data_IF_467741934871
#
_entry.id   IF_467741934871
#
_cell.length_a   1.000
_cell.length_b   1.000
_cell.length_c   1.000
_cell.angle_alpha   90.00
_cell.angle_beta   90.00
_cell.angle_gamma   90.00
#
_symmetry.space_group_name_H-M   'P 1'
#
loop_
_entity.id
_entity.type
_entity.pdbx_description
1 polymer ?
#
# COMPACT_ATOMS: atom_id res chain seq x y z
N UNK A 1 -10.22 -12.51 -4.28
CA UNK A 1 -11.53 -12.40 -3.66
C UNK A 1 -12.22 -13.71 -2.78
N UNK A 2 -12.68 -14.98 -3.92
CA UNK A 2 -12.92 -16.28 -3.60
C UNK A 2 -12.32 -16.53 -1.96
N UNK A 3 -10.60 -16.43 -1.96
CA UNK A 3 -10.70 -16.84 -1.00
C UNK A 3 -10.41 -16.04 0.45
N UNK A 4 -10.49 -14.92 -0.01
CA UNK A 4 -10.87 -13.88 1.36
C UNK A 4 -12.14 -13.43 1.84
N UNK A 5 -12.91 -13.54 1.35
CA UNK A 5 -14.35 -12.99 1.33
C UNK A 5 -14.99 -14.10 2.39
N UNK A 6 -14.83 -15.15 2.62
CA UNK A 6 -15.19 -16.31 3.52
C UNK A 6 -14.51 -16.00 4.83
N UNK A 7 -13.10 -15.67 5.09
CA UNK A 7 -12.47 -15.16 6.06
C UNK A 7 -12.70 -14.50 6.82
N UNK A 8 -13.74 -12.72 5.86
CA UNK A 8 -14.09 -11.87 6.34
C UNK A 8 -15.52 -11.96 6.38
N UNK A 9 -16.51 -13.02 6.55
CA UNK A 9 -17.40 -13.29 6.87
C UNK A 9 -18.95 -13.04 5.84
N UNK A 10 -18.02 -12.66 4.49
CA UNK A 10 -19.43 -12.91 3.34
C UNK A 10 -19.76 -14.45 3.50
N UNK A 11 -20.91 -14.07 3.41
CA UNK A 11 -21.61 -15.88 3.44
C UNK A 11 -21.96 -16.11 1.70
N UNK A 12 -21.84 -15.18 0.77
CA UNK A 12 -22.07 -15.73 -0.71
C UNK A 12 -21.26 -14.62 -1.30
N UNK A 13 -20.68 -15.32 -2.41
CA UNK A 13 -20.01 -14.15 -3.06
C UNK A 13 -20.81 -14.73 -5.03
N UNK A 14 -20.76 -13.48 -5.55
CA UNK A 14 -21.51 -13.51 -6.96
C UNK A 14 -20.79 -12.82 -7.96
N UNK A 15 -19.52 -13.83 -8.77
CA UNK A 15 -18.99 -13.20 -9.41
C UNK A 15 -18.90 -13.22 -11.01
N UNK A 16 -18.14 -12.98 -11.85
CA UNK A 16 -18.77 -13.55 -13.36
C UNK A 16 -19.51 -14.36 -14.08
N UNK A 17 -18.63 -15.51 -13.42
CA UNK A 17 -20.07 -16.86 -13.62
C UNK A 17 -20.81 -16.95 -12.99
N UNK A 18 -21.80 -16.17 -12.39
CA UNK A 18 -22.61 -16.24 -11.63
C UNK A 18 -23.87 -15.12 -12.41
N UNK A 19 -23.02 -14.37 -13.23
CA UNK A 19 -23.93 -13.31 -14.34
C UNK A 19 -23.95 -13.85 -15.61
N UNK A 20 -25.06 -12.85 -16.24
CA UNK A 20 -25.23 -13.33 -17.53
C UNK A 20 -24.29 -11.87 -18.30
N UNK A 21 -23.16 -12.35 -19.48
CA UNK A 21 -22.32 -11.45 -19.96
C UNK A 21 -22.86 -11.00 -21.34
N UNK A 22 -23.86 -10.35 -21.25
CA UNK A 22 -25.01 -9.97 -22.26
C UNK A 22 -24.27 -8.75 -22.84
N UNK A 23 -23.88 -7.78 -22.41
CA UNK A 23 -22.73 -6.29 -22.73
C UNK A 23 -21.63 -6.37 -21.70
N UNK A 24 -20.66 -6.45 -22.53
CA UNK A 24 -19.09 -6.11 -22.18
C UNK A 24 -18.52 -4.95 -22.50
N UNK A 25 -17.78 -3.98 -21.73
CA UNK A 25 -17.18 -2.57 -22.26
C UNK A 25 -15.68 -2.75 -21.32
N UNK A 26 -14.92 -2.68 -21.40
CA UNK A 26 -13.32 -2.83 -20.96
C UNK A 26 -13.15 -4.39 -20.69
N UNK A 27 -13.18 -4.13 -19.10
CA UNK A 27 -12.56 -5.83 -18.60
C UNK A 27 -13.87 -6.89 -18.24
N UNK A 28 -15.19 -6.37 -18.25
CA UNK A 28 -16.32 -7.40 -17.88
C UNK A 28 -17.43 -7.01 -18.01
N UNK A 29 -18.52 -7.25 -17.72
CA UNK A 29 -19.74 -6.84 -17.94
C UNK A 29 -20.13 -4.73 -17.79
N UNK A 30 -21.05 -4.56 -17.83
CA UNK A 30 -21.41 -3.24 -17.61
C UNK A 30 -21.91 -3.07 -16.73
N UNK A 31 -22.17 -1.64 -16.37
CA UNK A 31 -22.44 -1.07 -14.93
C UNK A 31 -23.81 -1.23 -15.04
N UNK A 32 -25.12 -1.00 -16.35
CA UNK A 32 -26.31 -1.02 -16.32
C UNK A 32 -26.21 -2.78 -16.20
N UNK A 33 -26.03 -3.42 -17.15
CA UNK A 33 -26.00 -4.87 -17.34
C UNK A 33 -26.10 -5.49 -15.69
N UNK A 34 -25.38 -5.11 -15.20
CA UNK A 34 -24.77 -5.61 -13.78
C UNK A 34 -25.74 -5.69 -12.74
N UNK A 35 -26.15 -3.56 -12.84
CA UNK A 35 -27.24 -3.50 -11.82
C UNK A 35 -28.25 -4.32 -11.94
N UNK A 36 -28.50 -4.48 -13.21
CA UNK A 36 -30.01 -5.12 -13.50
C UNK A 36 -30.07 -6.56 -12.72
N UNK A 37 -29.19 -7.36 -12.99
CA UNK A 37 -28.82 -8.72 -12.69
C UNK A 37 -28.99 -8.82 -10.76
N UNK A 38 -28.22 -7.52 -10.63
CA UNK A 38 -28.10 -7.37 -9.29
C UNK A 38 -29.15 -7.53 -8.48
N UNK A 39 -29.98 -6.19 -8.99
CA UNK A 39 -31.42 -6.47 -8.14
C UNK A 39 -32.55 -7.14 -8.62
N UNK A 40 -32.26 -8.27 -9.08
CA UNK A 40 -32.84 -9.51 -9.20
C UNK A 40 -32.28 -10.13 -8.50
N UNK A 41 -31.11 -10.50 -7.63
CA UNK A 41 -30.36 -11.55 -6.95
C UNK A 41 -31.12 -11.02 -5.54
N UNK A 42 -30.90 -9.75 -5.16
CA UNK A 42 -31.45 -9.15 -4.00
C UNK A 42 -32.92 -9.35 -3.59
N UNK A 43 -33.87 -8.97 -4.54
CA UNK A 43 -34.76 -9.37 -4.44
C UNK A 43 -35.06 -10.90 -3.68
N UNK A 44 -34.28 -11.77 -3.99
CA UNK A 44 -34.13 -13.25 -3.92
C UNK A 44 -33.29 -13.01 -2.31
N UNK A 45 -33.18 -12.22 -2.25
CA UNK A 45 -32.10 -12.45 -0.43
C UNK A 45 -33.16 -13.03 0.54
N UNK A 46 -32.89 -13.30 1.73
CA UNK A 46 -33.18 -13.52 3.19
C UNK A 46 -33.07 -12.03 3.70
N UNK A 47 -33.90 -11.40 3.89
CA UNK A 47 -33.64 -10.12 4.92
C UNK A 47 -33.70 -10.43 6.58
N UNK A 48 -33.05 -9.58 7.21
CA UNK A 48 -31.84 -8.76 7.02
C UNK A 48 -30.57 -9.27 6.29
N UNK A 49 -30.39 -8.35 5.21
CA UNK A 49 -28.82 -8.87 4.46
C UNK A 49 -27.77 -7.73 4.20
N UNK A 50 -26.40 -7.73 4.49
CA UNK A 50 -25.86 -6.77 4.03
C UNK A 50 -25.23 -7.18 2.22
N UNK A 51 -24.98 -5.96 1.43
CA UNK A 51 -24.70 -6.50 0.04
C UNK A 51 -23.37 -5.34 -0.11
N UNK A 52 -22.49 -5.83 -0.86
CA UNK A 52 -21.54 -5.25 -1.08
C UNK A 52 -21.05 -5.36 -2.84
N UNK A 53 -21.37 -3.94 -3.72
CA UNK A 53 -22.01 -4.14 -4.66
C UNK A 53 -20.47 -3.33 -5.70
N UNK A 54 -19.38 -3.94 -6.30
CA UNK A 54 -18.46 -3.10 -6.86
C UNK A 54 -18.70 -3.36 -8.29
N UNK A 55 -18.59 -1.88 -8.99
CA UNK A 55 -18.96 -1.43 -10.48
C UNK A 55 -17.53 -1.95 -11.68
N UNK A 56 -17.62 -1.72 -12.37
CA UNK A 56 -16.00 -1.97 -13.52
C UNK A 56 -16.17 -0.94 -14.25
N UNK A 57 -16.92 -0.60 -15.21
CA UNK A 57 -17.47 0.11 -16.20
C UNK A 57 -16.16 1.62 -16.32
N UNK A 58 -16.31 2.09 -15.21
CA UNK A 58 -15.36 3.15 -15.13
C UNK A 58 -13.92 3.09 -14.88
N UNK A 59 -13.67 1.87 -14.77
CA UNK A 59 -11.78 1.45 -14.98
C UNK A 59 -11.22 1.85 -16.12
N UNK A 60 -9.96 2.60 -16.12
CA UNK A 60 -8.97 2.90 -17.17
C UNK A 60 -8.79 2.03 -17.86
N UNK A 61 -8.58 1.92 -19.30
CA UNK A 61 -8.59 3.68 -19.91
C UNK A 61 -9.60 4.33 -20.06
N UNK A 62 -10.98 4.22 -19.63
CA UNK A 62 -12.30 4.62 -19.60
C UNK A 62 -12.76 4.74 -20.57
N UNK A 63 -12.54 4.14 -21.54
CA UNK A 63 -12.79 3.78 -22.88
C UNK A 63 -14.48 2.72 -22.81
N UNK A 64 -15.32 4.00 -23.44
CA UNK A 64 -16.72 3.91 -23.54
C UNK A 64 -16.45 3.46 -25.28
N UNK A 65 -17.37 2.60 -26.10
CA UNK A 65 -17.78 3.28 -27.46
C UNK A 65 -19.22 3.99 -27.68
N UNK A 66 -18.58 4.47 -28.78
CA UNK A 66 -19.59 5.78 -29.11
C UNK A 66 -20.79 5.64 -28.96
N UNK A 67 -21.81 4.55 -28.66
CA UNK A 67 -23.23 4.47 -28.74
C UNK A 67 -23.45 4.90 -27.22
N UNK A 68 -22.51 5.14 -26.63
CA UNK A 68 -22.29 5.12 -24.80
C UNK A 68 -21.64 6.46 -23.95
N UNK A 69 -20.96 6.90 -25.18
CA UNK A 69 -20.72 8.90 -24.94
C UNK A 69 -21.78 9.42 -25.37
N UNK A 70 -22.67 9.99 -24.24
CA UNK A 70 -23.75 11.07 -23.96
C UNK A 70 -23.14 12.55 -23.77
N UNK A 71 -21.80 12.43 -23.10
CA UNK A 71 -21.52 13.72 -23.16
C UNK A 71 -20.67 14.67 -24.14
N UNK A 72 -21.39 15.84 -24.66
CA UNK A 72 -20.89 16.47 -25.49
C UNK A 72 -19.34 16.97 -24.84
N UNK A 73 -18.50 16.80 -24.88
CA UNK A 73 -17.03 17.28 -24.47
C UNK A 73 -16.68 18.41 -25.37
N UNK A 74 -16.06 19.49 -24.68
CA UNK A 74 -15.10 20.09 -25.40
C UNK A 74 -14.40 19.55 -26.25
N UNK A 75 -13.70 20.58 -27.78
CA UNK A 75 -12.57 20.43 -28.12
C UNK A 75 -11.40 19.75 -28.08
N UNK A 76 -10.91 20.43 -26.44
CA UNK A 76 -9.88 20.11 -26.43
C UNK A 76 -10.04 19.11 -24.62
N UNK A 77 -10.97 18.53 -24.47
CA UNK A 77 -10.95 17.23 -23.73
C UNK A 77 -11.17 15.81 -24.74
N UNK A 78 -11.11 15.88 -26.23
CA UNK A 78 -11.69 15.07 -26.99
C UNK A 78 -10.48 14.09 -27.24
N UNK A 79 -10.95 13.13 -26.87
CA UNK A 79 -9.03 12.38 -27.29
C UNK A 79 -8.60 12.11 -25.84
N UNK A 80 -8.80 12.86 -25.25
CA UNK A 80 -7.73 12.94 -23.71
C UNK A 80 -8.30 12.33 -23.12
N UNK A 81 -7.46 11.45 -21.71
CA UNK A 81 -8.12 10.60 -20.70
C UNK A 81 -8.68 10.88 -19.50
N UNK A 82 -8.68 12.52 -19.58
CA UNK A 82 -10.05 13.39 -18.97
C UNK A 82 -11.17 13.44 -19.98
N UNK A 83 -11.00 13.71 -20.62
CA UNK A 83 -12.45 13.24 -21.43
C UNK A 83 -12.88 12.08 -21.32
N UNK A 84 -12.18 11.03 -21.64
CA UNK A 84 -12.97 9.38 -21.69
C UNK A 84 -13.23 9.31 -20.04
N UNK A 85 -12.22 9.60 -19.39
CA UNK A 85 -13.30 9.77 -17.57
C UNK A 85 -14.20 10.04 -17.07
N UNK A 86 -14.83 11.33 -17.74
CA UNK A 86 -16.17 12.19 -17.49
C UNK A 86 -16.82 11.08 -18.29
N UNK A 87 -17.03 10.65 -19.35
CA UNK A 87 -17.50 9.74 -20.21
C UNK A 87 -18.45 8.72 -19.25
N UNK A 88 -17.04 8.34 -19.16
CA UNK A 88 -17.16 6.75 -17.91
C UNK A 88 -17.56 6.84 -16.81
N UNK A 89 -17.70 8.06 -15.96
CA UNK A 89 -18.53 8.52 -14.72
C UNK A 89 -19.56 8.66 -15.10
N UNK A 90 -19.97 9.34 -16.09
CA UNK A 90 -21.33 9.54 -16.56
C UNK A 90 -22.46 8.62 -16.83
N UNK A 91 -21.39 7.30 -17.64
CA UNK A 91 -22.46 6.52 -17.79
C UNK A 91 -22.38 5.83 -16.93
N UNK A 92 -21.62 5.36 -15.37
CA UNK A 92 -21.88 4.52 -14.45
C UNK A 92 -22.64 5.53 -13.10
N UNK A 93 -22.66 6.67 -13.33
CA UNK A 93 -23.67 7.66 -12.50
C UNK A 93 -24.84 7.36 -13.17
N UNK A 94 -25.55 7.18 -14.22
CA UNK A 94 -26.99 6.76 -15.01
C UNK A 94 -27.01 5.61 -14.36
N UNK A 95 -25.80 4.51 -14.96
CA UNK A 95 -26.28 3.21 -14.29
C UNK A 95 -27.00 2.91 -13.04
N UNK A 96 -25.90 3.80 -12.06
CA UNK A 96 -26.50 4.01 -10.57
C UNK A 96 -27.97 4.62 -9.84
N UNK A 97 -28.26 5.42 -11.22
CA UNK A 97 -29.69 6.16 -10.96
C UNK A 97 -30.58 4.95 -11.18
N UNK A 98 -30.00 4.07 -12.63
CA UNK A 98 -31.01 2.63 -12.91
C UNK A 98 -31.33 1.52 -11.94
N UNK A 99 -30.30 1.63 -11.17
CA UNK A 99 -30.18 0.92 -10.02
C UNK A 99 -31.29 1.03 -8.71
N UNK A 100 -31.02 2.70 -8.32
CA UNK A 100 -31.92 3.06 -7.48
C UNK A 100 -33.46 2.84 -7.87
N UNK A 101 -33.29 2.85 -9.09
CA UNK A 101 -35.38 3.00 -9.65
C UNK A 101 -35.64 1.15 -9.22
N UNK A 102 -34.60 0.49 -9.80
CA UNK A 102 -35.10 -0.85 -9.46
C UNK A 102 -34.98 -1.03 -8.38
N UNK A 103 -34.20 -0.64 -7.05
CA UNK A 103 -34.95 -0.91 -5.85
C UNK A 103 -35.57 -0.48 -5.63
N UNK A 104 -36.13 0.25 -5.80
CA UNK A 104 -37.97 1.36 -5.86
C UNK A 104 -38.92 -0.15 -6.40
N UNK A 105 -38.48 -0.44 -7.56
CA UNK A 105 -39.50 -1.53 -7.76
C UNK A 105 -39.74 -2.73 -7.51
N UNK A 106 -38.53 -3.41 -6.61
CA UNK A 106 -38.20 -4.50 -6.00
C UNK A 106 -38.63 -4.17 -4.23
N UNK A 107 -39.25 -3.00 -3.69
CA UNK A 107 -39.79 -2.83 -2.42
C UNK A 107 -38.34 -2.49 -1.39
N UNK A 108 -37.16 -2.84 -2.28
CA UNK A 108 -35.94 -2.79 -1.28
C UNK A 108 -35.79 -1.50 -0.76
N UNK A 109 -35.67 -0.39 -1.70
CA UNK A 109 -35.44 0.86 -1.15
C UNK A 109 -35.38 1.25 -0.03
N UNK A 110 -36.72 1.43 0.30
CA UNK A 110 -37.49 2.08 1.44
C UNK A 110 -36.83 1.45 2.77
N UNK A 111 -36.57 0.64 2.77
CA UNK A 111 -35.81 -0.23 3.84
C UNK A 111 -34.94 -0.81 4.03
N UNK A 112 -34.03 0.25 3.14
CA UNK A 112 -32.36 0.05 3.11
C UNK A 112 -31.77 1.28 3.59
N UNK A 113 -30.44 0.83 4.31
CA UNK A 113 -29.08 1.93 4.30
C UNK A 113 -28.59 1.75 2.93
N UNK A 114 -28.30 2.78 2.27
CA UNK A 114 -28.06 2.49 0.51
C UNK A 114 -26.30 3.76 0.63
N UNK A 115 -25.29 2.82 0.50
CA UNK A 115 -24.21 3.70 1.24
C UNK A 115 -23.55 3.62 -0.06
N UNK A 116 -22.93 4.50 -1.28
CA UNK A 116 -22.12 4.77 -2.23
C UNK A 116 -20.70 5.57 -1.71
N UNK A 117 -19.73 4.88 -2.37
CA UNK A 117 -18.27 5.42 -1.96
C UNK A 117 -17.65 5.26 -3.06
N UNK A 118 -16.63 6.11 -3.34
CA UNK A 118 -15.47 5.61 -4.46
C UNK A 118 -14.13 5.05 -4.17
N UNK A 119 -13.76 4.27 -4.13
CA UNK A 119 -12.56 2.92 -3.77
C UNK A 119 -11.32 3.63 -4.44
N UNK A 120 -11.11 4.51 -5.19
CA UNK A 120 -9.76 5.59 -5.12
C UNK A 120 -10.26 6.59 -6.38
N UNK A 121 -8.65 7.03 -6.76
CA UNK A 121 -8.93 8.15 -7.57
C UNK A 121 -8.79 7.58 -9.16
N UNK A 122 -9.04 8.36 -9.75
CA UNK A 122 -9.46 8.00 -11.17
C UNK A 122 -8.37 8.18 -11.78
N UNK A 123 -7.94 9.66 -11.96
CA UNK A 123 -6.23 9.99 -12.98
C UNK A 123 -6.12 10.88 -11.52
N UNK A 124 -4.46 10.45 -11.74
CA UNK A 124 -3.22 10.72 -10.87
C UNK A 124 -2.75 12.08 -11.00
N UNK A 125 -2.61 12.78 -10.19
CA UNK A 125 -2.05 14.62 -9.84
C UNK A 125 -0.66 14.56 -10.08
N UNK A 126 -0.13 13.29 -10.42
CA UNK A 126 1.24 13.12 -11.04
C UNK A 126 1.12 12.93 -12.85
N UNK A 127 1.86 13.06 -13.77
CA UNK A 127 2.62 12.25 -15.16
C UNK A 127 1.55 13.93 -15.52
N UNK A 128 1.35 13.93 -17.35
CA UNK A 128 1.07 14.75 -17.71
C UNK A 128 -0.65 14.34 -17.95
N UNK A 129 -1.40 13.52 -17.49
CA UNK A 129 -2.66 13.02 -17.13
C UNK A 129 -3.09 14.44 -16.42
N UNK A 130 -2.83 14.94 -15.53
CA UNK A 130 -2.83 15.69 -14.62
C UNK A 130 -3.53 17.06 -15.24
N UNK A 131 -3.24 17.17 -16.43
CA UNK A 131 -2.60 19.02 -17.24
C UNK A 131 -4.28 19.37 -17.33
N UNK A 132 -5.19 18.35 -17.82
CA UNK A 132 -6.76 18.71 -18.61
C UNK A 132 -7.35 18.84 -17.25
N UNK A 133 -7.30 18.43 -16.05
CA UNK A 133 -7.77 18.07 -14.35
C UNK A 133 -7.53 19.26 -13.82
N UNK A 134 -6.10 20.08 -14.17
CA UNK A 134 -6.06 20.99 -13.78
C UNK A 134 -6.48 22.54 -14.28
N UNK A 135 -6.62 22.49 -15.77
CA UNK A 135 -7.50 23.31 -16.63
C UNK A 135 -8.66 23.39 -16.47
N UNK A 136 -9.17 22.20 -16.10
CA UNK A 136 -10.98 22.02 -15.55
C UNK A 136 -11.60 22.73 -13.98
N UNK A 137 -9.93 22.46 -13.44
CA UNK A 137 -10.40 22.71 -11.84
C UNK A 137 -10.05 24.27 -11.24
N UNK A 138 -9.22 24.88 -12.73
CA UNK A 138 -8.66 26.33 -12.73
C UNK A 138 -7.48 26.73 -11.48
N UNK A 139 -7.30 25.49 -11.20
CA UNK A 139 -6.56 25.59 -9.96
C UNK A 139 -5.11 24.46 -9.92
N UNK A 140 -4.13 23.76 -9.47
CA UNK A 140 -3.01 22.74 -9.27
C UNK A 140 -4.27 21.49 -8.95
N UNK A 141 -4.43 20.00 -9.13
CA UNK A 141 -4.47 19.06 -9.03
C UNK A 141 -3.68 18.24 -8.29
N UNK A 142 -3.56 18.56 -6.63
CA UNK A 142 -2.88 17.72 -5.76
C UNK A 142 -3.38 16.49 -5.30
N UNK A 143 -2.56 16.03 -4.05
CA UNK A 143 -3.45 14.81 -3.30
C UNK A 143 -4.66 15.48 -2.24
N UNK A 144 -4.40 15.91 -2.46
CA UNK A 144 -5.90 17.02 -1.01
C UNK A 144 -7.50 16.67 -2.53
N UNK A 145 -7.00 16.90 -3.71
CA UNK A 145 -8.61 16.41 -4.66
C UNK A 145 -7.99 15.12 -5.20
N UNK A 146 -7.28 14.84 -5.41
CA UNK A 146 -7.26 13.65 -6.12
C UNK A 146 -7.65 11.92 -5.23
N UNK A 147 -6.96 12.39 -3.56
CA UNK A 147 -7.42 11.12 -2.50
C UNK A 147 -9.09 11.24 -2.29
N UNK A 148 -9.62 12.42 -2.78
CA UNK A 148 -11.22 12.77 -2.47
C UNK A 148 -11.78 12.12 -2.93
N UNK A 149 -12.37 11.23 -2.72
CA UNK A 149 -13.45 10.30 -3.07
C UNK A 149 -14.88 10.72 -2.79
N UNK A 150 -16.14 10.61 -3.18
CA UNK A 150 -17.30 10.35 -2.80
C UNK A 150 -17.85 9.21 -1.94
N UNK A 151 -18.40 9.55 -0.45
CA UNK A 151 -19.18 9.04 0.03
C UNK A 151 -20.49 9.54 0.59
N UNK A 152 -21.58 8.94 -0.03
CA UNK A 152 -22.96 9.28 0.26
C UNK A 152 -23.70 8.14 1.01
N UNK A 153 -24.62 8.36 2.27
CA UNK A 153 -25.43 7.63 2.85
C UNK A 153 -26.81 8.42 2.71
N UNK A 154 -27.76 7.32 2.01
CA UNK A 154 -29.32 7.25 1.93
C UNK A 154 -29.66 6.36 2.87
N UNK A 155 -30.48 7.23 3.70
CA UNK A 155 -31.32 6.35 4.68
C UNK A 155 -32.67 6.80 4.72
N UNK A 156 -33.89 5.90 3.54
CA UNK A 156 -35.14 6.84 3.82
C UNK A 156 -35.98 7.64 4.17
N UNK A 157 -36.67 7.98 4.60
CA UNK A 157 -37.62 8.49 5.53
C UNK A 157 -36.81 8.80 6.87
N UNK A 158 -35.92 9.29 6.89
CA UNK A 158 -35.02 9.54 7.76
C UNK A 158 -35.31 11.12 8.37
N UNK A 159 -35.40 11.97 7.14
CA UNK A 159 -35.27 13.85 7.03
C UNK A 159 -33.48 14.02 7.38
N UNK A 160 -32.71 13.30 7.51
CA UNK A 160 -31.54 13.45 7.46
C UNK A 160 -30.96 14.28 6.12
N UNK A 161 -30.57 15.52 6.23
CA UNK A 161 -29.78 16.50 5.22
C UNK A 161 -28.37 16.99 5.30
N UNK A 162 -27.83 16.22 5.87
CA UNK A 162 -26.40 16.85 6.48
C UNK A 162 -25.29 16.53 5.24
N UNK A 163 -24.32 17.47 5.38
CA UNK A 163 -23.13 17.71 4.61
C UNK A 163 -22.02 17.29 5.80
N UNK A 164 -21.36 15.81 5.75
CA UNK A 164 -20.20 15.85 6.70
C UNK A 164 -19.20 16.38 6.44
N UNK A 165 -18.54 17.89 6.97
CA UNK A 165 -17.42 18.27 6.54
C UNK A 165 -16.07 18.22 6.70
N UNK A 166 -15.99 17.12 7.99
CA UNK A 166 -14.89 16.27 8.81
C UNK A 166 -14.47 15.34 7.55
N UNK A 167 -12.91 15.98 7.63
CA UNK A 167 -11.95 14.61 6.39
C UNK A 167 -11.99 13.33 7.58
N UNK A 168 -12.49 12.26 6.92
CA UNK A 168 -12.92 11.30 6.75
C UNK A 168 -11.78 9.84 5.36
N UNK A 169 -11.46 8.92 6.32
CA UNK A 169 -10.96 7.89 5.24
C UNK A 169 -11.63 6.36 5.11
N UNK A 170 -11.39 5.68 4.28
CA UNK A 170 -12.32 4.64 3.86
C UNK A 170 -12.33 3.76 5.41
N UNK A 171 -11.45 3.76 5.80
CA UNK A 171 -11.68 3.09 7.27
C UNK A 171 -12.43 3.55 8.50
N UNK A 172 -13.21 4.61 8.54
CA UNK A 172 -14.45 5.55 8.91
C UNK A 172 -15.66 5.31 8.95
N UNK A 173 -15.98 4.47 7.33
CA UNK A 173 -16.56 3.72 7.11
C UNK A 173 -17.31 2.43 8.04
N UNK A 174 -16.76 1.67 8.41
CA UNK A 174 -17.44 0.42 9.24
C UNK A 174 -18.29 1.58 10.65
N UNK A 175 -16.83 2.18 11.45
CA UNK A 175 -17.76 2.56 12.83
C UNK A 175 -18.87 3.89 12.35
N UNK A 176 -18.63 4.48 11.51
CA UNK A 176 -19.91 5.06 11.03
C UNK A 176 -21.40 4.44 10.56
N UNK A 177 -21.32 3.33 10.20
CA UNK A 177 -22.51 2.83 9.71
C UNK A 177 -22.77 1.61 10.72
N UNK A 178 -21.76 1.48 11.64
CA UNK A 178 -22.30 0.30 12.81
C UNK A 178 -23.55 1.55 13.61
N UNK A 179 -22.83 2.57 13.81
CA UNK A 179 -23.47 4.14 14.68
C UNK A 179 -24.94 3.51 13.57
N UNK A 180 -24.74 4.23 12.15
CA UNK A 180 -26.38 4.22 12.24
C UNK A 180 -27.59 2.83 12.18
N UNK A 181 -26.48 2.10 11.98
CA UNK A 181 -27.44 0.57 12.66
C UNK A 181 -27.60 0.36 14.16
N UNK A 182 -27.15 1.13 15.07
CA UNK A 182 -27.01 1.17 16.48
C UNK A 182 -26.69 -0.12 16.84
N UNK A 183 -25.28 -0.65 16.35
CA UNK A 183 -24.47 -1.75 16.44
C UNK A 183 -23.45 -1.12 17.69
N UNK A 184 -23.06 -1.44 18.71
CA UNK A 184 -22.17 -1.10 19.04
C UNK A 184 -20.74 -1.71 18.85
N UNK A 185 -19.98 -0.60 18.28
CA UNK A 185 -18.59 -0.73 17.57
C UNK A 185 -17.77 -1.12 19.09
N UNK A 186 -17.97 -1.05 20.29
CA UNK A 186 -17.28 -1.24 21.37
C UNK A 186 -16.31 -2.36 21.71
N UNK A 187 -16.60 -3.07 20.89
CA UNK A 187 -16.34 -4.75 20.68
C UNK A 187 -14.73 -4.72 19.53
N UNK A 188 -14.45 -4.26 18.76
CA UNK A 188 -14.24 -3.93 17.58
C UNK A 188 -12.57 -3.12 17.67
N UNK A 189 -11.55 -3.99 17.16
CA UNK A 189 -10.46 -3.36 16.93
C UNK A 189 -10.59 -2.41 15.18
N UNK A 190 -10.73 -0.85 15.71
CA UNK A 190 -11.14 0.09 14.70
C UNK A 190 -10.64 0.56 14.40
N UNK A 191 -9.69 1.19 13.44
CA UNK A 191 -8.65 2.32 12.79
C UNK A 191 -9.19 3.63 12.82
N UNK A 192 -10.60 3.31 12.73
CA UNK A 192 -11.32 4.62 11.92
C UNK A 192 -12.24 4.80 13.22
N UNK A 193 -13.09 6.20 13.29
CA UNK A 193 -13.70 6.98 13.94
C UNK A 193 -15.08 7.22 12.94
N UNK A 194 -16.40 6.72 13.91
CA UNK A 194 -17.34 7.45 13.39
C UNK A 194 -17.54 9.38 12.75
N UNK A 195 -18.33 9.68 11.79
CA UNK A 195 -17.67 10.66 10.67
C UNK A 195 -18.98 11.44 11.52
N UNK A 196 -20.15 10.73 11.98
CA UNK A 196 -21.52 11.37 12.56
C UNK A 196 -20.90 11.84 14.03
N UNK A 197 -19.68 11.89 14.82
CA UNK A 197 -19.70 12.40 15.76
C UNK A 197 -18.25 12.94 15.84
N UNK A 198 -17.63 12.42 15.04
CA UNK A 198 -15.98 13.26 15.23
C UNK A 198 -15.83 14.59 15.10
N UNK A 199 -15.20 15.03 16.13
CA UNK A 199 -14.61 16.42 16.42
C UNK A 199 -13.66 17.32 15.33
N UNK A 200 -12.81 15.96 14.94
CA UNK A 200 -11.75 16.56 13.83
C UNK A 200 -11.54 15.37 13.14
N UNK A 201 -10.85 15.63 11.72
CA UNK A 201 -11.06 14.88 10.60
C UNK A 201 -8.84 14.30 11.25
N UNK A 202 -9.52 12.61 9.90
CA UNK A 202 -7.60 12.78 10.55
C UNK A 202 -7.43 11.14 9.34
N UNK A 203 -6.92 11.09 8.75
CA UNK A 203 -6.47 9.98 7.23
C UNK A 203 -5.01 10.08 7.64
N UNK A 204 -4.73 8.74 7.74
CA UNK A 204 -2.60 8.39 7.39
C UNK A 204 -3.11 7.61 6.00
N UNK A 205 -1.98 7.99 5.08
CA UNK A 205 -2.29 7.35 3.81
C UNK A 205 -0.60 7.00 3.65
N UNK A 206 -0.69 5.75 3.30
CA UNK A 206 0.83 4.78 2.93
C UNK A 206 0.39 4.07 1.64
N UNK A 207 -0.30 4.20 1.03
CA UNK A 207 -0.13 3.78 -0.60
C UNK A 207 0.29 4.10 -1.35
N UNK A 208 -0.57 5.90 -1.26
CA UNK A 208 -0.42 6.60 -2.67
C UNK A 208 1.07 8.26 -1.84
N UNK A 209 0.64 7.95 -1.28
CA UNK A 209 2.06 8.68 -0.16
C UNK A 209 2.44 8.02 1.00
N UNK A 210 3.68 8.26 1.58
CA UNK A 210 4.40 7.65 2.18
C UNK A 210 3.78 7.08 3.49
N UNK A 211 4.48 6.41 4.19
CA UNK A 211 3.78 6.18 6.05
C UNK A 211 4.59 7.39 6.68
N UNK A 212 3.66 7.90 7.28
CA UNK A 212 3.80 9.37 8.15
C UNK A 212 2.96 10.70 7.63
N UNK A 213 2.65 10.74 6.44
CA UNK A 213 1.91 11.64 5.49
C UNK A 213 0.76 11.33 5.86
N UNK A 214 -0.11 12.53 6.11
CA UNK A 214 -1.80 12.05 6.97
C UNK A 214 -2.53 13.77 6.14
N UNK A 215 -3.68 13.58 6.28
CA UNK A 215 -4.87 14.93 5.74
C UNK A 215 -5.54 14.68 6.82
N UNK A 216 -5.64 16.18 7.36
CA UNK A 216 -6.33 16.65 8.52
C UNK A 216 -7.34 17.77 7.76
N UNK A 217 -8.15 18.44 8.74
CA UNK A 217 -9.40 19.06 8.63
C UNK A 217 -8.72 20.66 7.92
N UNK A 218 -7.33 20.79 8.23
CA UNK A 218 -6.59 22.00 7.74
C UNK A 218 -5.35 21.74 6.87
N UNK A 219 -4.80 20.38 6.88
CA UNK A 219 -3.54 20.46 6.52
C UNK A 219 -3.40 19.22 5.31
N UNK A 220 -2.49 18.95 4.60
CA UNK A 220 -1.98 18.21 3.70
C UNK A 220 -0.59 17.73 4.24
N UNK A 221 -0.18 16.70 4.63
CA UNK A 221 1.51 16.42 4.39
C UNK A 221 2.02 15.52 3.71
N UNK A 222 2.69 15.68 2.98
CA UNK A 222 3.04 14.95 2.08
C UNK A 222 4.78 14.74 2.56
N UNK A 223 4.71 13.33 3.64
CA UNK A 223 6.40 12.75 3.73
C UNK A 223 7.44 12.53 2.30
N UNK A 224 8.52 13.35 2.47
CA UNK A 224 9.41 12.74 1.44
C UNK A 224 10.08 11.32 1.22
N UNK A 225 10.16 11.40 0.08
CA UNK A 225 10.88 10.06 -0.43
C UNK A 225 12.18 10.17 0.04
N UNK A 226 13.24 10.65 0.69
CA UNK A 226 14.09 10.25 1.73
C UNK A 226 14.15 9.58 2.64
N UNK A 227 12.90 10.04 3.24
CA UNK A 227 12.23 9.07 4.53
C UNK A 227 12.83 10.83 6.19
N UNK A 228 13.33 11.82 5.52
CA UNK A 228 13.67 12.30 6.72
C UNK A 228 12.57 13.43 6.78
N UNK A 229 12.39 13.37 7.69
CA UNK A 229 10.73 14.73 7.84
C UNK A 229 11.49 16.13 7.48
N UNK A 230 12.44 16.56 7.44
CA UNK A 230 12.76 18.26 7.28
C UNK A 230 12.48 18.23 5.75
N UNK A 231 12.50 17.26 4.97
CA UNK A 231 12.89 17.10 3.49
C UNK A 231 11.22 17.19 2.84
N UNK A 232 10.31 16.89 3.63
CA UNK A 232 8.87 16.75 3.43
C UNK A 232 8.09 18.33 2.63
N UNK A 233 6.63 18.12 2.76
CA UNK A 233 5.89 18.89 2.41
C UNK A 233 4.92 19.36 2.94
N UNK A 234 3.94 20.46 3.23
CA UNK A 234 2.94 20.75 3.69
C UNK A 234 2.34 21.95 3.40
N UNK A 235 0.84 21.59 3.07
CA UNK A 235 -0.11 22.75 2.84
C UNK A 235 -1.06 23.03 3.15
N UNK A 236 -1.90 24.10 3.37
CA UNK A 236 -3.55 23.99 3.81
C UNK A 236 -4.38 23.29 2.72
N UNK A 237 -5.33 23.26 3.12
CA UNK A 237 -5.89 21.92 2.48
C UNK A 237 -7.27 22.54 1.62
N UNK A 238 -7.49 24.16 2.31
CA UNK A 238 -8.72 24.74 1.43
C UNK A 238 -7.70 25.67 0.52
N UNK A 239 -6.93 26.39 1.07
CA UNK A 239 -6.47 26.95 0.24
C UNK A 239 -5.34 27.04 -0.46
N UNK A 240 -4.49 25.96 -0.50
CA UNK A 240 -3.44 25.14 -1.50
C UNK A 240 -2.10 25.96 -0.78
N UNK A 241 -2.05 26.94 0.35
CA UNK A 241 -0.67 27.37 0.21
C UNK A 241 0.39 26.57 1.63
N UNK A 242 1.54 26.73 0.64
CA UNK A 242 2.53 26.52 1.68
C UNK A 242 2.38 26.54 3.31
N UNK A 243 2.80 25.87 4.15
CA UNK A 243 2.78 25.18 5.45
C UNK A 243 4.13 25.31 6.28
N UNK A 244 4.22 25.61 7.20
CA UNK A 244 5.59 24.71 7.95
C UNK A 244 5.52 23.90 8.30
N UNK A 245 6.54 22.95 8.11
CA UNK A 245 6.43 21.43 8.46
C UNK A 245 6.46 21.16 9.66
N UNK A 246 6.98 22.00 10.65
CA UNK A 246 7.14 22.01 12.18
C UNK A 246 6.01 21.54 13.00
N UNK A 247 4.50 22.47 12.43
CA UNK A 247 3.54 22.15 12.36
C UNK A 247 2.96 20.62 12.35
N UNK A 248 3.54 19.72 11.47
CA UNK A 248 2.48 18.56 11.12
C UNK A 248 3.65 17.36 12.18
N UNK A 249 4.32 17.72 13.18
CA UNK A 249 5.05 16.66 13.99
C UNK A 249 3.81 16.11 14.45
N UNK A 250 2.80 16.14 15.23
CA UNK A 250 2.09 15.39 15.62
C UNK A 250 1.42 14.53 14.87
N UNK A 251 0.71 15.15 14.05
CA UNK A 251 0.16 14.22 12.63
C UNK A 251 0.89 13.22 12.11
N UNK A 252 2.32 13.56 11.90
CA UNK A 252 3.10 12.79 11.27
C UNK A 252 3.41 11.23 12.21
N UNK A 253 3.53 11.57 13.48
CA UNK A 253 3.95 10.65 14.57
C UNK A 253 2.36 9.94 14.48
N UNK A 254 1.38 10.04 14.64
CA UNK A 254 0.12 9.62 14.74
C UNK A 254 0.07 8.62 13.41
N UNK A 255 0.62 9.31 12.60
CA UNK A 255 0.22 8.24 11.36
C UNK A 255 0.96 7.57 11.30
N UNK A 256 2.49 7.63 11.85
CA UNK A 256 3.46 6.45 11.10
C UNK A 256 2.85 5.53 12.90
N UNK A 257 2.68 5.83 14.13
CA UNK A 257 1.68 4.98 14.87
C UNK A 257 0.56 3.88 14.37
N UNK A 258 -0.69 4.87 13.65
CA UNK A 258 -1.78 3.91 13.47
C UNK A 258 -1.43 3.12 12.56
N UNK A 259 -0.83 3.40 11.03
CA UNK A 259 0.26 2.26 10.56
C UNK A 259 0.41 1.28 10.82
N UNK A 260 1.50 1.31 11.49
CA UNK A 260 2.29 0.71 11.81
C UNK A 260 1.17 -0.31 13.13
N UNK A 261 0.46 0.31 14.14
CA UNK A 261 -0.28 -0.80 14.69
C UNK A 261 -1.16 -1.54 13.76
N UNK A 262 -1.61 -1.11 12.38
CA UNK A 262 -2.49 -2.04 11.77
C UNK A 262 -1.86 -3.20 10.85
N UNK A 263 -0.38 -2.53 10.55
CA UNK A 263 0.73 -3.67 9.91
C UNK A 263 0.91 -4.59 10.83
N UNK A 264 1.40 -4.13 12.42
CA UNK A 264 1.49 -5.52 13.04
C UNK A 264 0.76 -6.43 13.55
N UNK A 265 -0.93 -6.05 12.92
CA UNK A 265 -2.34 -6.82 13.47
C UNK A 265 -2.13 -7.62 12.66
N UNK A 266 -1.94 -7.08 11.74
CA UNK A 266 -2.29 -8.09 10.18
C UNK A 266 -0.89 -9.37 9.76
N UNK A 267 0.68 -8.87 9.94
CA UNK A 267 1.80 -9.38 10.11
C UNK A 267 1.51 -10.96 11.27
N UNK A 268 1.13 -10.29 12.48
CA UNK A 268 0.76 -11.51 13.11
C UNK A 268 -0.26 -12.32 13.74
N UNK A 269 -0.86 -11.77 12.48
CA UNK A 269 -2.56 -12.76 12.39
C UNK A 269 -3.36 -12.37 13.97
N UNK A 270 -3.25 -11.60 14.37
CA UNK A 270 -3.89 -10.99 15.60
C UNK A 270 -4.85 -11.16 15.73
N UNK A 271 -5.52 -10.61 15.06
CA UNK A 271 -7.10 -10.96 14.69
C UNK A 271 -7.83 -12.67 15.27
N UNK A 272 -7.08 -13.23 14.86
CA UNK A 272 -7.50 -15.16 14.72
C UNK A 272 -7.71 -15.61 16.21
N UNK A 273 -6.90 -14.60 17.12
CA UNK A 273 -6.54 -14.93 18.72
C UNK A 273 -7.47 -13.95 19.87
N UNK A 274 -8.35 -13.25 19.32
CA UNK A 274 -9.29 -12.08 19.82
C UNK A 274 -10.21 -12.69 20.09
N UNK A 275 -10.66 -12.94 21.16
CA UNK A 275 -12.00 -12.69 21.88
C UNK A 275 -12.78 -11.36 21.32
N UNK A 276 -13.12 -11.34 20.28
CA UNK A 276 -13.89 -9.98 20.12
C UNK A 276 -15.23 -9.97 20.73
N UNK A 277 -15.67 -11.04 21.76
CA UNK A 277 -16.67 -10.94 22.57
C UNK A 277 -16.69 -9.49 22.91
N UNK A 278 -16.99 -8.47 22.69
CA UNK A 278 -18.00 -7.52 23.07
C UNK A 278 -17.24 -6.64 24.01
N UNK A 279 -15.94 -6.45 24.12
CA UNK A 279 -15.58 -4.82 24.97
C UNK A 279 -14.23 -4.48 23.65
N UNK A 280 -14.05 -3.50 23.89
CA UNK A 280 -13.12 -2.52 23.18
C UNK A 280 -11.56 -2.72 23.16
N UNK A 281 -10.95 -2.82 22.02
CA UNK A 281 -9.42 -2.56 22.03
C UNK A 281 -8.52 -1.72 22.10
N UNK A 282 -9.73 -0.08 22.40
CA UNK A 282 -8.66 1.01 22.95
C UNK A 282 -7.86 0.75 23.92
N UNK A 283 -8.18 -0.09 24.93
CA UNK A 283 -7.72 -0.02 25.99
C UNK A 283 -6.41 -1.12 26.13
N UNK A 284 -6.10 -1.70 25.09
CA UNK A 284 -4.51 -2.80 25.10
C UNK A 284 -3.39 -1.96 24.69
N UNK A 285 -3.45 -0.52 23.58
CA UNK A 285 -2.85 0.64 23.67
C UNK A 285 -2.48 1.61 23.96
N UNK A 286 -1.98 1.48 25.09
CA UNK A 286 -1.98 2.46 26.53
C UNK A 286 -0.34 3.23 25.91
N UNK A 287 -0.66 4.07 25.61
CA UNK A 287 0.55 5.10 25.54
C UNK A 287 1.70 4.73 24.37
N UNK A 288 1.94 3.69 24.38
CA UNK A 288 3.63 3.79 23.70
C UNK A 288 3.59 3.18 22.08
N UNK A 289 4.19 3.74 20.93
CA UNK A 289 4.19 3.12 19.98
C UNK A 289 4.28 1.54 20.44
N UNK A 290 3.44 0.31 20.07
CA UNK A 290 4.25 -1.01 19.59
C UNK A 290 5.26 -0.72 18.84
N UNK A 291 7.02 -0.61 19.51
CA UNK A 291 8.07 -0.72 19.04
C UNK A 291 7.85 -1.98 18.35
N UNK A 292 7.74 -1.65 16.99
CA UNK A 292 7.51 -2.60 15.84
C UNK A 292 9.12 -3.29 16.36
N UNK A 293 8.64 -4.46 16.79
CA UNK A 293 10.36 -5.34 17.57
C UNK A 293 11.44 -5.34 16.15
N UNK A 294 12.28 -4.25 16.40
CA UNK A 294 13.53 -4.77 15.77
C UNK A 294 14.16 -6.09 16.39
N UNK A 295 13.63 -6.97 15.97
CA UNK A 295 14.30 -8.25 16.01
C UNK A 295 14.86 -8.27 15.41
N UNK A 296 16.28 -8.12 15.31
CA UNK A 296 17.55 -8.26 14.23
C UNK A 296 17.19 -9.48 13.75
N UNK A 297 17.37 -9.60 12.65
CA UNK A 297 16.96 -11.46 12.14
C UNK A 297 17.42 -12.05 12.48
N UNK A 298 17.26 -13.19 13.04
CA UNK A 298 17.93 -14.24 14.15
C UNK A 298 19.14 -14.90 13.06
N UNK A 299 18.99 -15.14 12.01
CA UNK A 299 20.42 -15.23 10.86
C UNK A 299 21.51 -14.11 11.22
N UNK A 300 21.07 -12.64 11.40
CA UNK A 300 22.14 -11.98 11.38
C UNK A 300 22.43 -11.85 12.50
N UNK A 301 22.24 -12.65 13.90
CA UNK A 301 22.67 -12.54 15.26
C UNK A 301 23.66 -13.89 14.72
N UNK A 302 23.48 -15.08 14.20
CA UNK A 302 24.19 -15.75 14.40
C UNK A 302 25.11 -16.39 13.37
N UNK A 303 24.88 -15.13 12.51
CA UNK A 303 26.16 -15.02 11.20
C UNK A 303 26.24 -13.63 10.90
N UNK A 304 27.43 -13.29 11.24
CA UNK A 304 27.94 -11.77 11.94
C UNK A 304 28.76 -11.60 10.48
N UNK A 305 29.25 -12.56 9.06
CA UNK A 305 30.31 -12.99 8.49
C UNK A 305 29.54 -12.73 7.36
N UNK A 306 29.72 -11.30 6.12
CA UNK A 306 29.71 -11.87 4.94
C UNK A 306 30.43 -12.28 4.43
N UNK A 307 30.34 -13.21 3.18
CA UNK A 307 31.26 -13.89 2.37
C UNK A 307 31.00 -13.35 0.27
N UNK A 308 31.97 -12.76 0.41
CA UNK A 308 32.04 -12.03 -1.38
C UNK A 308 32.34 -13.28 -2.30
N UNK A 309 31.43 -13.82 -2.46
CA UNK A 309 31.31 -14.77 -3.94
C UNK A 309 31.98 -14.19 -5.04
N UNK A 310 31.17 -12.80 -5.41
CA UNK A 310 31.70 -12.48 -6.84
C UNK A 310 33.00 -12.08 -6.77
N UNK A 311 34.47 -12.10 -6.08
CA UNK A 311 35.33 -12.16 -5.77
C UNK A 311 35.76 -13.39 -5.92
N UNK A 312 35.09 -14.48 -5.80
CA UNK A 312 36.08 -15.87 -6.25
C UNK A 312 35.96 -16.24 -7.47
N UNK A 313 37.03 -16.12 -7.96
CA UNK A 313 37.12 -17.05 -9.82
C UNK A 313 36.40 -18.33 -10.24
N UNK A 314 35.50 -18.50 -11.05
CA UNK A 314 35.25 -19.93 -11.37
C UNK A 314 34.00 -20.00 -10.75
N UNK A 315 33.19 -18.76 -9.60
CA UNK A 315 32.06 -19.64 -8.72
C UNK A 315 30.55 -19.87 -10.00
N UNK A 316 30.69 -18.89 -10.52
CA UNK A 316 29.30 -18.77 -12.04
C UNK A 316 29.87 -20.08 -12.51
N UNK A 317 31.04 -20.64 -13.14
CA UNK A 317 31.17 -22.03 -13.06
C UNK A 317 30.71 -23.27 -12.64
N UNK A 318 31.34 -23.29 -11.16
CA UNK A 318 31.37 -24.31 -10.51
C UNK A 318 30.87 -24.20 -9.13
N UNK A 319 29.53 -24.25 -8.66
CA UNK A 319 28.97 -23.98 -7.31
C UNK A 319 30.33 -25.13 -6.24
N UNK A 320 30.68 -25.97 -6.66
CA UNK A 320 31.49 -26.83 -5.73
C UNK A 320 32.57 -26.22 -4.84
N UNK A 321 32.76 -24.50 -4.50
CA UNK A 321 33.45 -23.73 -4.40
C UNK A 321 32.38 -23.25 -3.17
N UNK A 322 31.15 -23.39 -3.32
CA UNK A 322 30.29 -22.95 -2.13
C UNK A 322 29.61 -23.97 -1.43
N UNK A 323 29.90 -25.32 -1.63
CA UNK A 323 29.93 -26.15 -0.70
C UNK A 323 31.08 -26.25 0.63
N UNK A 324 32.17 -25.93 0.00
CA UNK A 324 33.50 -25.74 0.55
C UNK A 324 32.76 -24.13 2.24
N UNK A 325 32.56 -23.71 1.41
CA UNK A 325 32.30 -22.60 2.06
C UNK A 325 31.14 -22.66 3.40
N UNK A 326 30.20 -23.63 2.39
CA UNK A 326 28.91 -23.99 3.50
C UNK A 326 29.49 -24.55 4.39
N UNK A 327 30.19 -25.56 4.15
CA UNK A 327 30.71 -26.87 5.45
C UNK A 327 31.31 -26.12 6.34
N UNK A 328 31.84 -24.89 5.72
CA UNK A 328 32.75 -23.93 6.76
C UNK A 328 31.44 -23.06 8.20
N UNK A 329 30.70 -23.31 7.58
CA UNK A 329 29.63 -22.78 8.61
C UNK A 329 28.82 -21.42 7.95
N UNK A 330 29.36 -21.02 7.05
CA UNK A 330 29.05 -19.56 5.98
C UNK A 330 27.86 -19.59 5.43
N UNK A 331 26.91 -18.95 5.42
CA UNK A 331 25.33 -18.74 5.14
C UNK A 331 25.01 -17.61 4.68
N UNK A 332 25.55 -16.19 4.81
CA UNK A 332 25.36 -14.88 3.83
C UNK A 332 26.50 -14.89 2.73
N UNK A 333 26.28 -14.95 1.15
CA UNK A 333 26.84 -14.55 0.40
C UNK A 333 26.52 -13.77 -0.75
N UNK A 334 27.37 -12.51 -0.70
CA UNK A 334 27.67 -11.48 -1.23
C UNK A 334 28.02 -11.23 -2.84
N UNK A 335 27.14 -10.84 -3.73
CA UNK A 335 27.34 -10.86 -5.36
C UNK A 335 26.93 -9.46 -5.78
N UNK A 336 27.54 -8.55 -6.31
CA UNK A 336 27.13 -7.63 -7.34
C UNK A 336 26.19 -8.49 -8.56
N UNK A 337 25.43 -8.61 -9.15
CA UNK A 337 24.25 -9.18 -10.34
C UNK A 337 23.87 -8.17 -10.87
N UNK A 338 24.13 -8.32 -12.10
CA UNK A 338 23.30 -7.51 -13.64
C UNK A 338 22.17 -8.08 -13.97
N UNK A 339 20.90 -7.24 -14.20
CA UNK A 339 20.20 -7.49 -14.89
C UNK A 339 20.42 -6.66 -16.71
N UNK A 340 20.58 -7.98 -17.27
CA UNK A 340 20.40 -7.94 -19.08
C UNK A 340 19.02 -7.23 -19.59
N UNK A 341 18.90 -6.69 -20.46
CA UNK A 341 17.91 -6.08 -21.21
C UNK A 341 16.77 -6.90 -21.32
N UNK A 342 17.07 -8.36 -21.40
CA UNK A 342 16.37 -9.66 -21.47
C UNK A 342 15.55 -9.91 -20.12
N UNK A 343 15.68 -8.95 -19.09
CA UNK A 343 15.95 -9.91 -17.67
C UNK A 343 16.40 -10.96 -16.92
N UNK A 344 17.19 -11.41 -17.67
CA UNK A 344 17.85 -12.71 -17.18
C UNK A 344 19.07 -12.01 -16.21
N UNK A 345 19.23 -12.54 -15.19
CA UNK A 345 20.47 -12.39 -14.28
C UNK A 345 21.48 -12.99 -14.70
N UNK A 346 23.03 -11.82 -14.04
CA UNK A 346 24.40 -12.00 -14.51
C UNK A 346 25.00 -11.71 -13.53
N UNK A 347 26.09 -12.85 -12.95
CA UNK A 347 27.06 -12.44 -12.21
C UNK A 347 28.64 -11.66 -12.97
N UNK A 348 29.09 -11.26 -12.15
CA UNK A 348 30.74 -10.72 -12.42
C UNK A 348 31.27 -12.17 -13.52
N UNK A 349 31.83 -11.47 -14.63
CA UNK A 349 31.86 -12.20 -15.66
C UNK A 349 31.54 -12.41 -16.21
N UNK A 350 29.99 -12.43 -16.54
CA UNK A 350 29.35 -12.98 -17.66
C UNK A 350 28.39 -14.20 -17.51
N UNK A 351 28.47 -14.15 -16.20
CA UNK A 351 28.03 -16.07 -16.13
C UNK A 351 26.54 -16.56 -15.71
N UNK A 352 25.38 -16.68 -16.17
CA UNK A 352 24.26 -16.62 -15.96
C UNK A 352 23.38 -17.10 -14.28
N UNK A 353 23.11 -16.41 -13.64
CA UNK A 353 22.34 -16.92 -12.69
C UNK A 353 21.83 -18.22 -12.06
N UNK A 354 21.25 -19.27 -12.70
CA UNK A 354 20.41 -20.39 -13.19
C UNK A 354 21.50 -21.50 -12.11
N UNK A 355 22.83 -21.43 -12.10
CA UNK A 355 23.37 -22.56 -11.27
C UNK A 355 23.32 -22.39 -10.36
N UNK A 356 23.76 -20.87 -9.95
CA UNK A 356 23.86 -20.13 -8.43
C UNK A 356 22.05 -20.54 -7.71
N UNK A 357 21.10 -20.04 -8.26
CA UNK A 357 20.13 -20.46 -8.19
C UNK A 357 19.50 -21.70 -7.55
N UNK A 358 20.12 -22.80 -8.66
CA UNK A 358 19.71 -24.47 -8.54
C UNK A 358 20.58 -24.71 -6.73
N UNK A 359 21.43 -24.41 -6.52
CA UNK A 359 22.52 -24.38 -5.17
C UNK A 359 21.60 -24.23 -4.09
N UNK A 360 21.18 -22.67 -4.25
CA UNK A 360 20.37 -22.06 -3.21
C UNK A 360 19.03 -23.24 -2.80
N UNK A 361 18.31 -23.22 -3.93
CA UNK A 361 17.43 -24.80 -3.73
C UNK A 361 17.86 -25.87 -2.81
N UNK A 362 19.14 -26.10 -3.12
CA UNK A 362 19.41 -27.38 -2.32
C UNK A 362 19.55 -27.13 -0.76
N UNK A 363 20.19 -25.99 -0.32
CA UNK A 363 20.47 -25.30 0.38
C UNK A 363 19.64 -24.31 1.08
N UNK A 364 18.47 -24.52 1.47
CA UNK A 364 17.50 -23.92 2.56
C UNK A 364 17.91 -22.45 3.59
N UNK A 365 19.25 -22.56 4.30
CA UNK A 365 19.62 -21.58 4.99
C UNK A 365 20.62 -21.01 4.46
N UNK A 366 21.17 -21.09 3.22
CA UNK A 366 21.92 -20.13 2.60
C UNK A 366 20.93 -18.66 2.28
N UNK A 367 21.58 -17.35 2.32
CA UNK A 367 21.06 -16.32 1.77
C UNK A 367 21.68 -15.89 1.27
N UNK A 368 21.27 -15.17 0.02
CA UNK A 368 21.94 -14.17 -0.77
C UNK A 368 22.31 -12.57 -0.40
N UNK A 369 23.41 -12.26 -0.29
CA UNK A 369 23.26 -10.40 0.16
C UNK A 369 23.75 -9.81 -1.40
N UNK A 370 23.04 -8.86 -1.68
CA UNK A 370 22.91 -8.02 -3.21
C UNK A 370 23.16 -6.45 -2.69
N UNK A 371 23.84 -5.83 -3.59
CA UNK A 371 23.88 -4.48 -2.81
C UNK A 371 23.11 -3.98 -3.78
N UNK A 372 22.19 -2.86 -4.01
CA UNK A 372 20.94 -1.81 -4.77
C UNK A 372 21.57 -0.65 -4.31
N UNK A 373 21.92 -0.21 -5.47
CA UNK A 373 22.18 1.50 -5.62
C UNK A 373 21.50 2.06 -7.22
N UNK A 374 20.76 2.77 -6.36
CA UNK A 374 20.10 3.91 -7.65
C UNK A 374 19.02 3.23 -8.98
N UNK A 375 19.37 2.73 -9.84
CA UNK A 375 18.95 2.66 -11.07
C UNK A 375 19.14 1.25 -11.21
N UNK A 376 19.41 0.45 -10.76
CA UNK A 376 20.01 -1.46 -10.68
C UNK A 376 18.92 -2.06 -9.48
N UNK A 377 17.55 -1.43 -9.22
CA UNK A 377 16.57 -1.96 -8.78
C UNK A 377 15.66 -3.23 -9.88
N UNK A 378 16.54 -3.00 -11.03
CA UNK A 378 16.09 -4.22 -12.22
C UNK A 378 16.22 -5.61 -11.80
N UNK A 379 17.63 -5.22 -11.02
CA UNK A 379 17.87 -6.64 -10.59
C UNK A 379 16.93 -7.87 -9.82
N UNK A 380 16.20 -6.55 -8.51
CA UNK A 380 15.27 -7.10 -7.91
C UNK A 380 13.84 -8.05 -8.52
N UNK A 381 13.79 -7.15 -9.34
CA UNK A 381 12.47 -7.33 -10.75
C UNK A 381 12.49 -8.56 -10.92
N UNK A 382 13.74 -9.02 -11.58
CA UNK A 382 14.42 -9.70 -12.55
C UNK A 382 14.26 -11.16 -11.12
N UNK A 383 15.08 -11.33 -9.90
CA UNK A 383 14.69 -11.82 -9.17
C UNK A 383 13.44 -12.62 -8.80
N UNK A 384 12.20 -11.52 -8.74
CA UNK A 384 10.98 -11.90 -8.06
C UNK A 384 10.60 -12.16 -9.30
N UNK A 385 10.72 -12.27 -10.51
CA UNK A 385 10.08 -12.75 -11.85
C UNK A 385 10.63 -14.56 -12.07
N UNK A 386 11.76 -14.41 -11.69
CA UNK A 386 12.24 -15.53 -12.55
C UNK A 386 13.20 -16.60 -11.53
N UNK A 387 12.72 -15.84 -10.23
CA UNK A 387 13.51 -17.21 -9.07
C UNK A 387 12.76 -16.77 -7.99
N UNK A 388 11.76 -16.51 -7.36
CA UNK A 388 10.54 -15.95 -6.59
C UNK A 388 10.71 -17.08 -5.47
N UNK A 389 11.28 -18.44 -5.60
CA UNK A 389 11.54 -19.07 -4.57
C UNK A 389 13.13 -18.71 -3.50
N UNK A 390 13.47 -17.50 -4.03
CA UNK A 390 14.97 -17.27 -3.50
C UNK A 390 14.26 -16.09 -2.90
N UNK A 391 13.94 -15.20 -3.32
CA UNK A 391 13.51 -13.99 -2.69
C UNK A 391 13.31 -13.96 -1.31
N UNK A 392 12.25 -14.64 -0.67
CA UNK A 392 12.25 -14.93 0.80
C UNK A 392 13.89 -14.95 1.44
N UNK A 393 14.98 -15.03 1.26
CA UNK A 393 16.29 -15.47 1.32
C UNK A 393 16.95 -14.77 1.02
N UNK A 394 16.91 -13.38 0.46
CA UNK A 394 17.79 -12.27 -0.30
C UNK A 394 17.69 -10.87 0.68
N UNK A 395 18.64 -10.81 1.11
CA UNK A 395 19.48 -9.04 1.70
C UNK A 395 19.65 -8.36 0.76
N UNK A 396 18.75 -7.45 0.19
CA UNK A 396 19.35 -6.35 -0.40
C UNK A 396 19.89 -5.35 0.30
N UNK A 397 21.21 -4.88 0.25
CA UNK A 397 22.09 -3.89 0.49
C UNK A 397 21.34 -2.52 0.05
N UNK A 398 21.01 -1.84 0.68
CA UNK A 398 20.93 0.09 0.45
C UNK A 398 22.13 0.98 1.03
N UNK A 399 22.44 1.87 0.31
CA UNK A 399 23.05 2.66 0.39
C UNK A 399 22.75 4.54 0.75
N UNK A 400 21.31 4.27 0.28
CA UNK A 400 20.53 5.79 0.23
C UNK A 400 19.21 4.74 0.91
N UNK A 401 18.83 5.68 1.95
CA UNK A 401 17.24 5.69 2.57
C UNK A 401 16.29 5.50 1.66
N UNK A 402 16.01 6.35 0.25
CA UNK A 402 15.13 6.22 -0.26
C UNK A 402 15.05 5.20 -1.33
N UNK A 403 16.13 4.52 -1.09
CA UNK A 403 15.45 3.29 -1.86
C UNK A 403 15.03 2.13 -1.19
N UNK A 404 15.13 1.90 0.39
CA UNK A 404 14.30 1.05 1.22
C UNK A 404 13.19 1.12 0.42
N UNK A 405 12.12 2.13 -0.07
CA UNK A 405 10.64 1.98 0.18
C UNK A 405 10.61 1.32 -1.49
N UNK A 406 11.60 1.79 -2.40
CA UNK A 406 11.61 0.59 -3.84
C UNK A 406 12.17 -0.61 -3.85
N UNK A 407 12.52 -1.00 -2.66
CA UNK A 407 13.09 -1.80 -2.14
C UNK A 407 11.89 -3.45 -1.76
N UNK A 408 11.43 -2.36 -0.78
CA UNK A 408 9.91 -3.10 -0.13
C UNK A 408 8.61 -2.91 -1.51
N UNK A 409 8.73 -2.30 -2.30
CA UNK A 409 7.84 -1.98 -3.12
C UNK A 409 8.31 -3.42 -4.51
N UNK A 410 9.29 -3.92 -4.05
CA UNK A 410 9.54 -5.48 -5.45
C UNK A 410 9.19 -6.64 -3.78
N UNK A 411 9.20 -6.43 -2.93
CA UNK A 411 8.11 -7.45 -2.26
C UNK A 411 9.54 -7.95 -1.10
N UNK A 412 10.83 -7.48 -1.19
CA UNK A 412 12.08 -8.11 -0.41
C UNK A 412 11.99 -7.25 1.47
N UNK A 413 11.93 -8.06 2.30
CA UNK A 413 11.69 -7.51 3.77
C UNK A 413 12.69 -7.21 4.40
N UNK A 414 14.08 -8.36 3.67
CA UNK A 414 15.14 -8.15 4.57
C UNK A 414 16.09 -7.33 4.46
N UNK A 415 16.03 -6.13 4.95
CA UNK A 415 17.06 -4.81 4.30
C UNK A 415 18.21 -4.78 4.78
N UNK A 416 19.12 -4.56 4.47
CA UNK A 416 20.58 -4.30 5.00
C UNK A 416 21.08 -3.34 4.87
N UNK A 417 21.28 -1.88 5.61
CA UNK A 417 21.93 -0.82 5.63
C UNK A 417 23.53 -0.66 5.54
N UNK A 418 24.12 -0.36 3.63
CA UNK A 418 25.40 0.27 4.05
C UNK A 418 26.06 1.43 4.98
N UNK A 419 26.50 1.22 6.15
CA UNK A 419 26.71 2.09 6.63
C UNK A 419 28.19 2.65 5.92
N UNK A 420 28.87 2.08 4.91
CA UNK A 420 30.16 3.36 4.43
C UNK A 420 29.37 3.89 3.18
N UNK A 421 28.34 3.74 2.61
CA UNK A 421 27.81 4.49 1.58
C UNK A 421 26.85 5.54 2.51
N UNK A 422 26.23 5.40 3.48
CA UNK A 422 25.09 6.05 3.83
C UNK A 422 25.99 7.49 4.75
N UNK A 423 26.92 8.49 3.69
CA UNK A 423 27.75 9.26 3.76
C UNK A 423 26.98 10.31 4.30
N UNK A 424 26.66 11.29 5.04
CA UNK A 424 25.83 12.91 5.56
C UNK A 424 24.78 12.87 6.34
N UNK A 425 24.22 11.07 7.20
CA UNK A 425 23.75 11.12 7.46
C UNK A 425 23.66 11.19 9.06
N UNK A 426 22.85 12.19 10.00
CA UNK A 426 23.35 12.10 11.09
C UNK A 426 22.24 10.74 12.05
N UNK A 427 22.51 10.88 13.50
CA UNK A 427 22.08 10.08 14.05
C UNK A 427 20.51 9.69 14.41
N UNK A 428 20.09 11.63 14.22
CA UNK A 428 18.58 11.52 14.20
C UNK A 428 18.09 11.72 13.14
N UNK A 429 18.65 11.65 12.19
CA UNK A 429 18.05 11.32 11.17
C UNK A 429 17.70 9.35 10.38
N UNK A 430 18.63 8.57 11.39
CA UNK A 430 18.40 7.31 11.22
C UNK A 430 17.80 6.71 11.86
N UNK A 431 18.07 7.47 13.23
CA UNK A 431 16.70 7.42 14.21
C UNK A 431 15.56 7.40 13.38
N UNK A 432 14.88 8.76 13.30
CA UNK A 432 13.41 8.74 12.52
C UNK A 432 13.39 8.03 11.49
N UNK A 433 14.30 7.15 10.57
CA UNK A 433 14.41 6.27 9.55
C UNK A 433 13.76 5.26 10.00
N UNK A 434 14.57 4.58 11.00
CA UNK A 434 14.45 3.34 11.76
C UNK A 434 12.87 3.21 12.88
N UNK A 435 12.33 4.37 12.79
CA UNK A 435 10.86 4.73 13.14
C UNK A 435 9.97 3.90 12.51
N UNK A 436 9.94 4.81 11.39
CA UNK A 436 8.86 3.90 10.04
C UNK A 436 9.22 2.66 8.96
N UNK A 437 10.63 2.66 9.43
CA UNK A 437 11.16 1.15 8.43
C UNK A 437 11.93 0.21 8.94
N UNK A 438 11.73 -0.76 9.06
CA UNK A 438 11.98 -2.08 9.61
C UNK A 438 13.22 -2.13 8.44
N UNK A 439 14.39 -2.79 9.02
CA UNK A 439 15.23 -3.16 8.68
C UNK A 439 15.94 -4.16 9.50
N UNK A 440 16.67 -5.07 8.46
CA UNK A 440 16.73 -6.86 9.17
C UNK A 440 18.67 -6.44 10.03
N UNK A 441 19.08 -5.79 9.34
CA UNK A 441 20.51 -5.05 9.69
C UNK A 441 21.68 -4.41 8.97
N UNK A 442 22.56 -3.84 9.44
CA UNK A 442 23.19 -3.09 8.47
C UNK A 442 25.13 -3.72 7.95
N UNK A 443 25.41 -3.82 7.47
CA UNK A 443 26.50 -3.87 7.06
C UNK A 443 27.70 -2.55 6.57
N UNK A 444 29.09 -2.87 7.21
CA UNK A 444 30.11 -2.37 6.96
C UNK A 444 31.24 -2.97 6.20
N UNK A 445 31.40 -2.15 5.04
CA UNK A 445 32.71 -3.23 4.27
C UNK A 445 33.86 -2.87 5.24
N UNK A 446 34.87 -3.81 4.78
CA UNK A 446 35.65 -4.24 5.08
C UNK A 446 37.01 -2.83 5.05
N UNK A 447 37.71 -2.11 5.41
CA UNK A 447 38.48 -0.99 5.79
C UNK A 447 37.85 0.22 6.13
N UNK A 448 36.81 0.16 6.11
CA UNK A 448 36.02 1.08 6.62
C UNK A 448 35.37 0.83 7.92
N UNK A 449 34.78 2.59 8.73
CA UNK A 449 34.98 2.72 9.60
C UNK A 449 33.61 3.67 10.31
N UNK A 450 32.57 2.98 10.25
CA UNK A 450 31.39 3.95 10.70
C UNK A 450 31.23 4.66 11.50
N UNK A 451 30.39 5.91 11.28
CA UNK A 451 30.37 6.83 12.46
C UNK A 451 29.62 6.07 13.82
N UNK A 452 30.47 6.49 15.00
CA UNK A 452 29.80 5.82 16.77
C UNK A 452 28.87 6.30 16.36
N UNK A 453 28.23 7.22 16.41
CA UNK A 453 26.41 7.24 16.79
C UNK A 453 25.69 6.83 15.84
N UNK A 454 25.84 6.33 14.65
CA UNK A 454 25.28 5.54 13.50
C UNK A 454 24.98 4.32 14.59
N UNK A 455 25.90 3.90 14.91
CA UNK A 455 26.56 2.22 15.52
C UNK A 455 25.65 2.44 16.81
N UNK A 456 25.61 3.61 17.56
CA UNK A 456 25.05 3.18 18.92
C UNK A 456 23.21 3.77 18.36
N UNK A 457 22.81 4.29 17.25
CA UNK A 457 21.41 3.95 17.11
C UNK A 457 20.58 2.80 16.87
N UNK A 458 21.76 2.05 15.88
CA UNK A 458 21.53 0.68 15.61
C UNK A 458 21.56 -0.55 16.58
N UNK A 459 22.64 0.02 17.73
CA UNK A 459 23.04 -0.79 19.00
C UNK A 459 21.84 -0.95 19.79
N UNK A 460 21.00 0.19 20.08
CA UNK A 460 19.92 0.62 20.81
C UNK A 460 18.77 0.42 20.45
N UNK A 461 18.69 -0.36 19.18
CA UNK A 461 17.68 -0.96 18.50
C UNK A 461 17.44 -2.35 18.29
N UNK A 462 18.67 -3.18 18.96
CA UNK A 462 19.31 -4.15 18.32
C UNK A 462 19.59 -4.61 17.11
N UNK A 463 19.97 -3.93 16.51
CA UNK A 463 20.09 -4.47 15.14
C UNK A 463 21.49 -4.44 14.37
N UNK A 464 21.68 -5.84 13.94
CA UNK A 464 23.04 -6.61 13.71
C UNK A 464 23.91 -6.12 12.39
N UNK A 465 25.42 -5.60 13.32
CA UNK A 465 26.27 -4.78 12.27
C UNK A 465 26.96 -6.01 11.95
N UNK A 466 27.04 -6.21 10.28
CA UNK A 466 28.06 -7.18 9.46
C UNK A 466 29.07 -6.72 9.35
N UNK A 467 29.78 -7.76 8.85
CA UNK A 467 31.16 -7.15 8.65
C UNK A 467 31.62 -7.84 6.89
#
# INVERSE_FOLDING_TARGET
REKAYPGQGFDVFVGEEDLVIDEKIGYGLTDKSFFRQVADILEEMEQPFYSFIITLTSHVPFKLPAPHQEIDLLPEDEGTLFGDYIQAVHYTDEAIGGFIESLKEHGLYENSIIALYGDHFGIDCKHGSAERVKAFLGRDYTYGEMLNVPLIIHIPGSGIHETVDTVGGQVDFMPTILNLLGISGKNLVMFGHDLLQAESGFVASQTYLLKGSFIDDQKVFEMARTGIFDDSKAWDRKTGEPLSIDTCREGYERAIKEITKSTYLLENDLLRNMDLGGTTASAILDGNIPVVPQSGDEILRDHDTVTDIGAIAGIGEDPGMLDALYGKGLKLYFTALEATGSGSLELPGGYGFEKLAAWFAEHQDAYLVIPISGDNINVLKALKTRHPDICGRVFPIIGDLGDHVKVEYQGFRRILLDLGSLSGIDAESLSAFLDRNRISGAWVPEGRSPDAQLLEVLESRNIAVLK
#
